data_IF_486344621426
#
_entry.id   IF_486344621426
#
_cell.length_a   1.000
_cell.length_b   1.000
_cell.length_c   1.000
_cell.angle_alpha   90.00
_cell.angle_beta   90.00
_cell.angle_gamma   90.00
#
_symmetry.space_group_name_H-M   'P 1'
#
loop_
_entity.id
_entity.type
_entity.pdbx_description
1 polymer ?
#
# COMPACT_ATOMS: atom_id res chain seq x y z
N UNK A 1 -2.44 -5.90 -9.59
CA UNK A 1 -2.57 -7.50 -9.10
C UNK A 1 -3.11 -8.91 -9.68
N UNK A 2 -2.99 -9.76 -9.98
CA UNK A 2 -3.79 -10.92 -9.86
C UNK A 2 -3.59 -11.89 -8.65
N UNK A 3 -4.68 -12.33 -7.91
CA UNK A 3 -4.28 -13.51 -7.26
C UNK A 3 -4.99 -14.56 -7.14
N UNK A 4 -5.75 -14.64 -8.45
CA UNK A 4 -6.38 -16.03 -8.90
C UNK A 4 -5.70 -17.65 -8.52
N UNK A 5 -4.35 -17.26 -8.04
CA UNK A 5 -3.43 -18.46 -8.23
C UNK A 5 -2.56 -18.94 -7.28
N UNK A 6 -2.22 -17.38 -6.38
CA UNK A 6 -1.19 -16.96 -5.79
C UNK A 6 -1.96 -16.24 -4.44
N UNK A 7 -1.97 -16.14 -2.64
CA UNK A 7 -2.70 -15.49 -1.48
C UNK A 7 -1.44 -13.71 -1.70
N UNK A 8 -0.15 -14.07 -2.12
CA UNK A 8 0.34 -12.77 -2.39
C UNK A 8 1.26 -12.39 -3.10
N UNK A 9 0.91 -11.17 -3.60
CA UNK A 9 1.85 -10.66 -4.76
C UNK A 9 2.84 -9.16 -4.47
N UNK A 10 3.84 -9.29 -5.13
CA UNK A 10 5.01 -8.46 -5.40
C UNK A 10 5.02 -7.01 -6.23
N UNK A 11 4.76 -5.85 -6.06
CA UNK A 11 5.38 -4.83 -6.97
C UNK A 11 6.37 -4.03 -6.70
N UNK A 12 7.51 -4.13 -7.26
CA UNK A 12 8.42 -3.47 -6.89
C UNK A 12 7.77 -1.95 -7.83
N UNK A 13 8.85 -0.82 -6.74
CA UNK A 13 8.46 0.48 -7.76
C UNK A 13 9.98 1.07 -7.09
N UNK A 14 9.90 2.46 -8.22
CA UNK A 14 11.23 3.15 -8.03
C UNK A 14 10.63 4.50 -7.30
N UNK A 15 11.27 5.19 -6.47
CA UNK A 15 11.11 6.42 -6.11
C UNK A 15 12.32 7.52 -6.66
N UNK A 16 11.86 8.91 -7.30
CA UNK A 16 12.99 9.03 -7.64
C UNK A 16 12.93 10.86 -6.55
N UNK A 17 13.45 10.89 -5.56
CA UNK A 17 13.25 12.05 -4.50
C UNK A 17 14.58 12.53 -4.22
N UNK A 18 14.54 13.71 -4.56
CA UNK A 18 15.90 13.73 -3.46
C UNK A 18 15.61 15.43 -2.44
N UNK A 19 14.20 15.12 -2.12
CA UNK A 19 14.07 15.57 -0.27
C UNK A 19 13.31 14.36 0.12
N UNK A 20 13.67 14.72 1.84
CA UNK A 20 12.38 13.92 2.55
C UNK A 20 11.30 13.75 1.65
N UNK A 21 10.57 12.52 2.47
CA UNK A 21 9.32 12.13 1.48
C UNK A 21 8.41 11.58 2.88
N UNK A 22 7.17 11.79 2.19
CA UNK A 22 5.76 11.31 2.88
C UNK A 22 5.16 10.64 2.24
N UNK A 23 4.49 9.66 2.61
CA UNK A 23 3.76 8.69 1.36
C UNK A 23 1.94 9.16 2.34
N UNK A 24 1.29 9.06 1.20
CA UNK A 24 -0.28 8.47 1.70
C UNK A 24 -0.58 7.22 1.42
N UNK A 25 -0.96 6.61 2.08
CA UNK A 25 -1.69 5.06 1.57
C UNK A 25 -3.31 5.19 1.62
N UNK A 26 -3.81 4.65 0.40
CA UNK A 26 -5.43 4.85 0.28
C UNK A 26 -5.97 3.32 0.04
N UNK A 27 -7.05 3.06 0.18
CA UNK A 27 -7.55 1.93 -0.44
C UNK A 27 -9.04 2.44 -0.47
N UNK A 28 -9.39 2.25 -2.09
CA UNK A 28 -10.73 2.56 -2.57
C UNK A 28 -11.92 2.10 -1.47
N UNK A 29 -11.70 0.74 -1.88
CA UNK A 29 -12.70 -0.17 -0.92
C UNK A 29 -12.66 -0.89 0.47
N UNK A 30 -11.65 -0.75 0.63
CA UNK A 30 -10.97 -1.04 2.48
C UNK A 30 -10.81 -2.12 2.14
N UNK A 31 -10.71 -3.09 0.93
CA UNK A 31 -10.58 -4.53 0.64
C UNK A 31 -11.18 -4.93 -0.71
N UNK A 32 -10.49 -6.17 -0.72
CA UNK A 32 -10.96 -6.70 -1.71
C UNK A 32 -12.73 -6.38 -2.13
N UNK A 33 -13.59 -5.89 -2.87
CA UNK A 33 -14.69 -6.28 -3.27
C UNK A 33 -15.41 -7.06 -4.37
N UNK A 34 -16.46 -7.95 -4.23
CA UNK A 34 -17.32 -8.74 -4.98
C UNK A 34 -18.08 -8.00 -5.53
N UNK A 35 -17.66 -7.88 -7.07
CA UNK A 35 -18.21 -7.73 -8.02
C UNK A 35 -19.67 -8.20 -8.14
N UNK A 36 -20.45 -7.35 -9.11
CA UNK A 36 -21.99 -8.07 -9.17
C UNK A 36 -22.87 -8.87 -8.03
N UNK A 37 -22.38 -9.10 -6.91
CA UNK A 37 -23.35 -9.42 -5.75
C UNK A 37 -24.00 -8.34 -5.00
N UNK A 38 -25.10 -8.32 -4.60
CA UNK A 38 -26.32 -8.06 -4.24
C UNK A 38 -25.61 -8.17 -2.82
N UNK A 39 -24.84 -8.08 -2.01
CA UNK A 39 -24.00 -7.51 -0.84
C UNK A 39 -23.10 -7.26 -1.32
N UNK A 40 -22.55 -6.07 -0.52
CA UNK A 40 -21.16 -5.62 -0.38
C UNK A 40 -20.24 -6.44 0.73
N UNK A 41 -19.58 -7.41 -0.40
CA UNK A 41 -18.68 -8.26 0.15
C UNK A 41 -17.49 -8.16 0.24
N UNK A 42 -16.66 -7.32 1.09
CA UNK A 42 -15.23 -6.76 1.34
C UNK A 42 -14.20 -7.97 2.12
N UNK A 43 -13.35 -8.43 1.31
CA UNK A 43 -12.32 -9.56 1.53
C UNK A 43 -11.03 -8.31 2.14
N UNK A 44 -10.62 -8.87 3.12
CA UNK A 44 -9.15 -8.04 3.64
C UNK A 44 -8.35 -8.85 3.47
N UNK A 45 -7.27 -7.75 3.31
CA UNK A 45 -5.72 -8.01 2.74
C UNK A 45 -4.52 -7.15 3.72
N UNK A 46 -3.58 -7.36 3.48
CA UNK A 46 -2.74 -6.62 4.15
C UNK A 46 -1.12 -6.15 2.93
N UNK A 47 -1.13 -5.11 3.31
CA UNK A 47 0.02 -4.52 2.40
C UNK A 47 0.70 -3.87 3.03
N UNK A 48 2.22 -4.31 3.04
CA UNK A 48 3.53 -4.38 3.64
C UNK A 48 4.22 -3.55 2.36
N UNK A 49 4.56 -2.02 2.69
CA UNK A 49 5.51 -1.23 1.88
C UNK A 49 6.60 -1.54 2.47
N UNK A 50 7.49 -2.11 2.09
CA UNK A 50 9.46 -1.87 2.20
C UNK A 50 10.07 -1.02 1.38
N UNK A 51 10.83 0.15 2.26
CA UNK A 51 11.95 1.07 1.64
C UNK A 51 12.96 0.46 2.59
N UNK A 52 13.88 -0.32 2.07
CA UNK A 52 15.30 -0.25 2.86
C UNK A 52 15.78 0.62 3.06
N UNK A 53 16.40 1.47 2.01
CA UNK A 53 16.63 3.08 1.69
C UNK A 53 16.26 3.75 3.24
N UNK A 54 15.37 3.71 3.01
CA UNK A 54 14.74 4.89 4.46
C UNK A 54 14.20 4.36 5.44
N UNK A 55 15.08 3.37 5.60
CA UNK A 55 14.27 2.59 6.65
C UNK A 55 13.16 2.15 7.04
N UNK A 56 11.93 2.23 5.88
CA UNK A 56 10.74 1.96 5.90
C UNK A 56 10.43 0.89 5.98
N UNK A 57 9.71 -0.04 6.70
CA UNK A 57 9.10 -1.03 6.83
C UNK A 57 8.07 -1.13 7.10
N UNK A 58 6.70 -0.93 6.65
CA UNK A 58 5.24 -0.64 7.42
C UNK A 58 4.29 -1.87 6.66
N UNK A 59 3.35 -2.64 7.94
CA UNK A 59 2.28 -3.46 7.62
C UNK A 59 0.99 -2.96 7.76
N UNK A 60 0.32 -2.59 6.65
CA UNK A 60 -1.14 -1.78 7.27
C UNK A 60 -2.27 -2.84 6.80
N UNK A 61 -3.23 -2.85 6.97
CA UNK A 61 -4.40 -3.56 6.95
C UNK A 61 -5.64 -2.89 5.96
N UNK A 62 -5.85 -3.76 4.57
CA UNK A 62 -7.00 -2.91 3.77
C UNK A 62 -7.79 -1.70 4.53
N UNK A 63 -8.47 -2.50 5.53
CA UNK A 63 -9.56 -1.34 6.32
C UNK A 63 -9.13 -0.28 7.19
N UNK A 64 -7.73 -0.54 7.58
CA UNK A 64 -6.95 0.78 7.98
C UNK A 64 -6.62 1.99 6.99
N UNK A 65 -6.55 1.15 5.92
CA UNK A 65 -6.49 2.33 4.29
C UNK A 65 -7.58 2.19 3.88
N UNK A 66 -8.84 2.15 4.69
CA UNK A 66 -9.98 2.78 4.21
C UNK A 66 -10.30 4.22 3.82
N UNK A 67 -9.54 5.26 4.51
CA UNK A 67 -8.91 6.66 4.69
C UNK A 67 -8.20 6.42 4.62
N UNK A 68 -7.08 7.46 4.13
CA UNK A 68 -5.28 8.15 3.83
C UNK A 68 -4.96 7.84 5.18
N UNK A 69 -4.12 7.14 5.24
CA UNK A 69 -3.28 6.83 5.89
C UNK A 69 -1.76 7.39 5.92
N UNK A 70 -0.46 8.51 6.60
CA UNK A 70 0.42 9.20 5.87
C UNK A 70 1.63 7.98 7.03
N UNK A 71 2.44 8.08 6.02
CA UNK A 71 4.02 7.21 6.45
C UNK A 71 5.09 8.09 6.24
N UNK A 72 5.52 8.33 7.07
CA UNK A 72 7.00 9.36 7.30
C UNK A 72 8.38 8.65 7.02
N UNK A 73 8.77 8.78 6.05
CA UNK A 73 10.29 8.55 6.35
C UNK A 73 11.56 9.33 7.28
N UNK A 74 12.38 8.63 8.33
CA UNK A 74 13.07 8.71 9.15
C UNK A 74 14.35 9.17 8.65
N UNK A 75 15.04 8.61 7.84
CA UNK A 75 16.22 8.25 6.86
C UNK A 75 16.70 9.45 6.21
N UNK A 76 17.71 9.98 6.36
CA UNK A 76 18.38 10.88 4.97
C UNK A 76 18.13 10.20 3.86
N UNK A 77 17.42 11.04 2.38
CA UNK A 77 17.10 10.36 1.43
C UNK A 77 18.49 10.07 0.41
N UNK A 78 18.63 8.94 -0.06
CA UNK A 78 19.45 8.44 -1.25
C UNK A 78 18.50 8.83 -2.22
N UNK A 79 19.08 9.85 -3.38
CA UNK A 79 18.36 10.67 -4.30
C UNK A 79 17.47 9.69 -5.65
N UNK A 80 18.17 8.40 -5.66
CA UNK A 80 17.14 7.48 -6.16
C UNK A 80 16.86 6.13 -5.00
N UNK A 81 15.63 5.73 -4.84
CA UNK A 81 15.29 4.61 -4.18
C UNK A 81 14.21 3.64 -4.42
N UNK A 82 14.72 2.40 -4.44
CA UNK A 82 14.13 1.30 -4.75
C UNK A 82 12.90 0.80 -3.47
N UNK A 83 11.68 0.24 -3.51
CA UNK A 83 10.90 -0.26 -3.00
C UNK A 83 10.29 -1.27 -3.25
N UNK A 84 9.56 -2.09 -2.28
CA UNK A 84 8.72 -2.91 -2.78
C UNK A 84 7.41 -2.79 -1.86
N UNK A 85 6.13 -3.00 -2.76
CA UNK A 85 4.90 -3.01 -2.06
C UNK A 85 4.49 -4.74 -2.22
N UNK A 86 4.15 -5.28 -1.45
CA UNK A 86 3.63 -6.80 -0.47
C UNK A 86 2.02 -6.42 -0.62
N UNK A 87 1.17 -7.42 -1.23
CA UNK A 87 -0.11 -7.03 -0.84
C UNK A 87 -0.53 -8.79 -0.80
N UNK A 88 -0.60 -9.00 0.77
CA UNK A 88 -1.28 -10.42 1.16
C UNK A 88 -2.90 -10.61 1.23
N UNK A 89 -3.16 -11.77 0.98
CA UNK A 89 -4.39 -11.89 1.63
C UNK A 89 -4.45 -12.85 2.78
N UNK A 90 -5.02 -12.09 3.50
CA UNK A 90 -5.12 -12.82 5.08
C UNK A 90 -5.95 -14.14 5.11
N UNK A 91 -6.74 -14.23 3.96
CA UNK A 91 -8.05 -15.47 3.99
C UNK A 91 -8.54 -15.77 2.58
N UNK A 92 -8.73 -17.04 2.38
CA UNK A 92 -9.06 -17.52 0.79
C UNK A 92 -10.42 -16.81 0.50
N UNK A 93 -10.47 -16.31 -0.46
CA UNK A 93 -11.69 -15.82 -1.10
C UNK A 93 -12.75 -16.61 -1.01
N UNK A 94 -13.94 -16.23 -0.26
CA UNK A 94 -14.80 -17.54 0.19
C UNK A 94 -15.89 -17.72 -0.79
N UNK A 95 -16.21 -16.56 -1.63
CA UNK A 95 -17.19 -16.85 -2.60
C UNK A 95 -16.37 -17.00 -3.76
N UNK A 96 -17.38 -17.47 -4.98
CA UNK A 96 -16.82 -17.43 -6.30
C UNK A 96 -17.10 -16.30 -7.20
N UNK A 97 -16.09 -15.56 -7.69
CA UNK A 97 -16.93 -14.16 -9.12
C UNK A 97 -15.16 -13.53 -8.98
N UNK A 98 -15.71 -12.36 -9.57
CA UNK A 98 -14.32 -11.94 -9.56
C UNK A 98 -14.40 -10.09 -8.54
N UNK A 99 -13.36 -10.40 -7.81
CA UNK A 99 -12.90 -9.20 -6.62
C UNK A 99 -12.02 -7.92 -7.18
N UNK A 100 -12.02 -6.39 -6.76
CA UNK A 100 -11.38 -5.65 -7.05
C UNK A 100 -11.04 -4.65 -5.83
N UNK A 101 -9.90 -4.18 -6.19
CA UNK A 101 -9.89 -3.10 -5.05
C UNK A 101 -8.92 -2.22 -5.83
N UNK A 102 -8.64 -0.85 -5.81
CA UNK A 102 -7.71 -0.14 -6.17
C UNK A 102 -6.86 0.88 -5.27
N UNK A 103 -5.28 0.36 -4.76
CA UNK A 103 -4.39 0.66 -3.88
C UNK A 103 -3.78 2.06 -4.70
N UNK A 104 -4.31 3.32 -3.72
CA UNK A 104 -4.05 4.47 -4.12
C UNK A 104 -2.94 4.91 -3.04
N UNK A 105 -1.52 5.15 -3.93
CA UNK A 105 -0.24 5.50 -3.52
C UNK A 105 0.26 7.18 -3.23
N UNK A 106 0.08 8.40 -2.86
CA UNK A 106 0.88 9.23 -2.60
C UNK A 106 2.06 9.99 -2.22
N UNK A 107 2.76 9.84 -3.45
CA UNK A 107 4.52 10.44 -2.84
C UNK A 107 4.72 11.65 -2.66
N UNK A 108 5.03 12.70 -1.86
CA UNK A 108 5.59 13.99 -1.55
C UNK A 108 6.35 14.30 -0.68
N UNK A 109 7.08 15.67 -1.07
CA UNK A 109 7.92 15.90 -0.53
C UNK A 109 7.60 16.35 1.04
N UNK A 110 8.55 15.88 2.25
CA UNK A 110 8.09 16.22 3.61
C UNK A 110 8.70 17.80 3.74
N UNK A 111 8.37 18.35 3.85
CA UNK A 111 8.87 19.93 4.69
C UNK A 111 8.88 19.10 6.32
N UNK A 112 9.70 18.78 6.87
CA UNK A 112 10.30 18.60 7.55
C UNK A 112 11.76 19.66 7.85
N UNK A 113 11.28 20.43 6.84
CA UNK A 113 12.67 21.64 6.80
C UNK A 113 12.75 21.84 8.25
N UNK A 114 13.94 21.62 8.98
CA UNK A 114 15.10 22.01 10.17
C UNK A 114 14.70 23.64 10.51
N UNK A 115 13.69 23.71 10.90
CA UNK A 115 13.63 24.95 11.56
C UNK A 115 14.50 25.13 12.46
N UNK A 116 15.74 26.23 12.03
CA UNK A 116 16.77 26.43 13.08
C UNK A 116 15.99 27.77 13.65
#
# INVERSE_FOLDING_TARGET
MDFSNEDQKVLPFDIQCNQPLSMSVYSRNGGLQLLNSTQAILTPYEVNIDITSLGLNQTLLSREISSPRIINSSNVIPFNTDGVMRVTLEENLLYAGYYEDVIEIDVFPSIHGSGK
#
